data_IF_438591950325
#
_entry.id   IF_438591950325
#
_cell.length_a   1.000
_cell.length_b   1.000
_cell.length_c   1.000
_cell.angle_alpha   90.00
_cell.angle_beta   90.00
_cell.angle_gamma   90.00
#
_symmetry.space_group_name_H-M   'P 1'
#
loop_
_entity.id
_entity.type
_entity.pdbx_description
1 polymer ?
#
# COMPACT_ATOMS: atom_id res chain seq x y z
N UNK A 1 0.36 16.41 12.26
CA UNK A 1 -0.26 17.31 13.37
C UNK A 1 -1.69 15.99 13.39
N UNK A 2 -2.27 16.86 14.87
CA UNK A 2 -3.45 16.08 14.90
C UNK A 2 -4.85 17.30 15.59
N UNK A 3 -5.96 17.66 14.77
CA UNK A 3 -7.04 18.48 15.05
C UNK A 3 -7.57 18.06 17.10
N UNK A 4 -7.13 18.73 17.51
CA UNK A 4 -7.41 18.84 18.42
C UNK A 4 -8.85 19.08 19.22
N UNK A 5 -9.35 20.54 18.27
CA UNK A 5 -10.86 20.82 19.04
C UNK A 5 -11.66 19.44 18.56
N UNK A 6 -11.51 18.80 17.29
CA UNK A 6 -12.37 17.48 16.86
C UNK A 6 -12.26 16.44 17.98
N UNK A 7 -10.79 16.19 18.35
CA UNK A 7 -10.68 15.43 19.53
C UNK A 7 -11.77 15.57 20.68
N UNK A 8 -11.85 16.65 21.30
CA UNK A 8 -12.31 17.17 22.33
C UNK A 8 -13.77 17.16 22.36
N UNK A 9 -14.22 17.63 20.90
CA UNK A 9 -15.84 17.69 20.60
C UNK A 9 -16.07 16.42 20.72
N UNK A 10 -15.40 14.59 20.22
CA UNK A 10 -15.91 13.74 20.26
C UNK A 10 -15.68 13.12 21.93
N UNK A 11 -14.80 13.60 22.66
CA UNK A 11 -14.68 13.35 23.94
C UNK A 11 -15.68 13.42 24.77
N UNK A 12 -16.49 15.22 24.45
CA UNK A 12 -17.24 15.48 25.48
C UNK A 12 -18.54 15.41 24.66
N UNK A 13 -18.88 14.85 23.66
CA UNK A 13 -20.03 14.31 23.21
C UNK A 13 -20.17 12.94 23.86
N UNK A 14 -21.82 12.08 23.80
CA UNK A 14 -22.40 10.83 24.05
C UNK A 14 -21.34 9.90 23.74
N UNK A 15 -20.72 10.00 22.64
CA UNK A 15 -20.13 9.06 22.04
C UNK A 15 -18.48 8.53 22.56
N UNK A 16 -18.30 9.72 23.43
CA UNK A 16 -16.41 9.56 24.24
C UNK A 16 -15.81 8.65 22.95
N UNK A 17 -15.97 8.38 22.13
CA UNK A 17 -14.86 8.24 21.34
C UNK A 17 -15.28 8.19 19.83
N UNK A 18 -14.03 7.73 18.56
CA UNK A 18 -14.02 8.16 17.40
C UNK A 18 -14.79 6.51 16.74
N UNK A 19 -14.81 5.09 17.68
CA UNK A 19 -15.41 4.32 17.38
C UNK A 19 -16.46 4.24 17.46
N UNK A 20 -17.23 4.90 18.67
CA UNK A 20 -18.55 4.21 18.59
C UNK A 20 -19.46 5.55 17.45
N UNK A 21 -19.19 6.84 17.75
CA UNK A 21 -19.54 7.84 16.66
C UNK A 21 -19.20 7.15 15.21
N UNK A 22 -18.33 6.43 15.21
CA UNK A 22 -18.38 6.07 13.15
C UNK A 22 -19.80 5.17 13.26
N UNK A 23 -19.90 4.11 14.35
CA UNK A 23 -20.47 3.04 14.45
C UNK A 23 -21.88 3.60 14.55
N UNK A 24 -22.53 4.75 15.77
CA UNK A 24 -23.35 5.54 15.26
C UNK A 24 -23.95 6.18 13.81
N UNK A 25 -22.51 6.34 13.46
CA UNK A 25 -23.14 7.26 12.10
C UNK A 25 -23.03 6.09 10.51
N UNK A 26 -22.93 4.43 11.15
CA UNK A 26 -22.37 3.62 10.36
C UNK A 26 -21.30 3.84 9.29
N UNK A 27 -20.87 5.07 9.54
CA UNK A 27 -19.59 4.78 8.63
C UNK A 27 -17.55 4.52 9.36
N UNK A 28 -16.99 4.12 8.40
CA UNK A 28 -15.62 3.59 8.75
C UNK A 28 -15.26 4.33 9.86
N UNK A 29 -14.42 3.46 10.73
CA UNK A 29 -13.65 4.15 11.66
C UNK A 29 -12.40 5.26 10.91
N UNK A 30 -11.51 4.59 10.01
CA UNK A 30 -11.17 5.00 9.69
C UNK A 30 -11.20 6.57 8.42
N UNK A 31 -12.34 6.56 8.29
CA UNK A 31 -13.16 8.04 7.59
C UNK A 31 -13.41 8.76 8.80
N UNK A 32 -13.82 8.68 9.39
CA UNK A 32 -13.95 9.24 11.03
C UNK A 32 -12.73 9.99 11.40
N UNK A 33 -11.84 8.78 11.90
CA UNK A 33 -10.29 9.06 11.93
C UNK A 33 -9.82 9.72 11.51
N UNK A 34 -9.85 9.89 10.22
CA UNK A 34 -8.88 11.22 8.95
C UNK A 34 -9.60 12.17 9.01
N UNK A 35 -10.17 13.11 9.80
CA UNK A 35 -10.74 14.42 9.88
C UNK A 35 -10.28 15.00 11.14
N UNK A 36 -9.47 13.62 12.21
CA UNK A 36 -8.79 14.33 13.31
C UNK A 36 -7.39 14.15 12.88
N UNK A 37 -6.90 13.67 12.01
CA UNK A 37 -5.40 13.43 11.17
C UNK A 37 -5.64 14.85 10.32
N UNK A 38 -4.27 15.97 10.76
CA UNK A 38 -4.42 17.21 9.75
C UNK A 38 -4.22 16.87 8.42
N UNK A 39 -5.10 17.44 7.75
CA UNK A 39 -4.68 17.80 6.11
C UNK A 39 -5.85 17.14 5.34
N UNK A 40 -6.94 16.57 5.72
CA UNK A 40 -8.71 16.77 4.85
C UNK A 40 -9.25 17.76 5.27
N UNK A 41 -9.57 18.39 4.31
CA UNK A 41 -10.69 19.30 4.19
C UNK A 41 -11.92 19.01 4.55
N UNK A 42 -12.59 19.64 5.32
CA UNK A 42 -14.22 19.19 4.98
C UNK A 42 -14.81 19.68 4.04
N UNK A 43 -14.59 20.49 3.61
CA UNK A 43 -15.14 21.68 2.20
C UNK A 43 -14.69 20.90 1.10
N UNK A 44 -15.55 20.72 0.47
CA UNK A 44 -14.73 20.36 -0.94
C UNK A 44 -14.18 21.44 -1.70
N UNK A 45 -14.07 21.25 -3.33
CA UNK A 45 -13.66 22.11 -4.01
C UNK A 45 -14.53 23.26 -4.18
N UNK A 46 -15.75 22.59 -4.29
CA UNK A 46 -17.10 24.01 -4.72
C UNK A 46 -17.64 24.49 -3.15
N UNK A 47 -16.96 24.10 -2.54
CA UNK A 47 -17.57 24.81 -1.07
C UNK A 47 -18.52 24.27 -0.45
N UNK A 48 -18.63 22.92 -0.80
CA UNK A 48 -19.48 21.89 -0.33
C UNK A 48 -19.23 21.21 0.96
N UNK A 49 -19.72 21.22 2.04
CA UNK A 49 -18.98 20.38 2.71
C UNK A 49 -19.83 18.79 2.15
N UNK A 50 -18.37 18.02 3.15
CA UNK A 50 -19.03 16.49 2.76
C UNK A 50 -19.85 15.88 3.51
N UNK A 51 -20.52 14.66 2.67
CA UNK A 51 -21.71 14.04 3.77
C UNK A 51 -20.85 13.65 4.93
N UNK A 52 -19.85 12.99 5.66
CA UNK A 52 -19.58 12.30 6.66
C UNK A 52 -19.10 13.88 7.23
N UNK A 53 -19.15 14.51 7.01
CA UNK A 53 -18.85 15.52 8.23
C UNK A 53 -19.64 16.34 8.27
N UNK A 54 -20.97 16.54 7.09
CA UNK A 54 -22.40 17.27 7.78
C UNK A 54 -23.18 16.38 8.86
N UNK A 55 -23.41 14.55 8.53
CA UNK A 55 -23.10 14.13 9.60
C UNK A 55 -22.72 13.75 10.67
N UNK A 56 -21.66 13.96 10.63
CA UNK A 56 -20.70 14.00 12.09
C UNK A 56 -21.28 15.45 12.92
N UNK A 57 -21.13 16.24 12.22
CA UNK A 57 -21.68 17.98 12.51
C UNK A 57 -23.33 17.73 13.66
N UNK A 58 -23.94 16.97 12.91
CA UNK A 58 -25.11 17.13 13.56
C UNK A 58 -25.46 16.08 14.05
N UNK A 59 -24.16 14.97 14.19
CA UNK A 59 -24.30 13.87 15.89
C UNK A 59 -23.67 14.66 16.67
N UNK A 60 -22.77 15.93 16.30
CA UNK A 60 -21.83 16.33 17.50
C UNK A 60 -23.00 17.08 17.80
N UNK A 61 -23.75 17.95 17.73
CA UNK A 61 -24.46 19.20 17.52
C UNK A 61 -23.17 20.08 17.90
N UNK A 62 -22.75 20.29 17.02
CA UNK A 62 -21.92 21.57 16.45
C UNK A 62 -21.53 22.03 15.01
N UNK A 63 -20.84 23.06 15.06
CA UNK A 63 -20.56 23.86 14.37
C UNK A 63 -19.43 23.21 12.92
N UNK A 64 -19.29 23.56 12.08
CA UNK A 64 -17.41 23.47 11.07
C UNK A 64 -16.48 23.63 11.43
N UNK A 65 -16.77 25.28 12.54
CA UNK A 65 -15.54 25.97 12.90
C UNK A 65 -15.55 25.80 14.33
N UNK A 66 -16.57 25.03 14.98
CA UNK A 66 -16.53 24.16 16.48
C UNK A 66 -14.96 23.07 15.80
N UNK A 67 -15.35 22.40 15.32
CA UNK A 67 -14.43 20.99 14.88
C UNK A 67 -13.13 21.29 13.82
N UNK A 68 -13.20 22.06 13.41
CA UNK A 68 -12.37 22.24 12.26
C UNK A 68 -11.36 23.81 12.35
N UNK A 69 -10.38 24.11 12.34
CA UNK A 69 -10.10 25.70 12.24
C UNK A 69 -9.89 26.32 11.07
N UNK A 70 -9.65 27.62 11.37
CA UNK A 70 -10.04 28.32 9.92
C UNK A 70 -9.14 27.85 8.87
N UNK A 71 -7.83 27.57 8.86
CA UNK A 71 -7.14 27.10 8.20
C UNK A 71 -7.09 26.15 7.29
N UNK A 72 -8.45 25.25 8.08
CA UNK A 72 -8.95 24.08 7.07
C UNK A 72 -10.12 24.16 6.44
N UNK A 73 -11.11 25.24 6.79
CA UNK A 73 -12.10 25.90 6.43
C UNK A 73 -11.51 27.39 5.44
N UNK A 74 -10.86 27.31 4.37
CA UNK A 74 -10.19 27.86 3.60
C UNK A 74 -10.91 28.90 2.59
N UNK A 75 -12.45 28.73 2.37
CA UNK A 75 -13.66 29.08 1.68
C UNK A 75 -14.97 29.32 1.79
N UNK A 76 -15.83 29.77 1.81
CA UNK A 76 -17.27 30.16 1.86
C UNK A 76 -17.34 28.57 1.72
N UNK A 77 -18.70 28.40 2.63
CA UNK A 77 -19.23 26.87 2.40
C UNK A 77 -20.76 27.04 2.53
N UNK A 78 -21.38 25.56 1.96
CA UNK A 78 -22.67 25.37 2.05
C UNK A 78 -22.98 24.05 2.31
N UNK A 79 -23.71 24.04 3.21
CA UNK A 79 -24.29 22.09 3.69
C UNK A 79 -25.30 22.00 2.43
N UNK A 80 -25.34 20.76 1.91
CA UNK A 80 -26.56 20.48 0.86
C UNK A 80 -27.66 19.88 1.60
N UNK A 81 -29.26 20.27 1.00
CA UNK A 81 -30.10 20.24 1.51
C UNK A 81 -30.55 18.69 1.49
N UNK A 82 -29.83 17.89 0.43
CA UNK A 82 -29.77 16.20 0.53
C UNK A 82 -28.60 15.62 -0.22
N UNK A 83 -27.94 14.07 0.01
CA UNK A 83 -27.15 13.95 -0.02
C UNK A 83 -27.46 12.36 -0.45
N UNK A 84 -28.93 12.02 -1.18
CA UNK A 84 -29.90 10.77 -1.49
C UNK A 84 -29.17 10.72 -2.65
N UNK A 85 -28.91 11.19 -3.08
CA UNK A 85 -27.50 10.74 -4.49
C UNK A 85 -26.26 9.88 -4.36
N UNK A 86 -25.70 9.96 -2.82
CA UNK A 86 -24.73 9.56 -2.43
C UNK A 86 -23.21 10.33 -2.52
N UNK A 87 -23.44 11.86 -2.93
CA UNK A 87 -22.81 12.86 -3.08
C UNK A 87 -22.01 13.01 -1.86
N UNK A 88 -20.18 12.52 -2.14
CA UNK A 88 -19.48 13.03 -0.34
C UNK A 88 -19.14 11.44 0.27
N UNK A 89 -20.58 11.20 -0.11
CA UNK A 89 -20.38 9.35 0.70
C UNK A 89 -19.21 8.64 0.11
N UNK A 90 -18.21 8.35 1.01
CA UNK A 90 -17.37 7.32 0.03
C UNK A 90 -18.03 5.37 0.35
N UNK A 91 -18.03 5.23 -1.01
CA UNK A 91 -18.54 4.02 -1.38
C UNK A 91 -18.23 2.86 0.10
N UNK A 92 -18.53 2.78 0.85
CA UNK A 92 -18.59 1.92 1.97
C UNK A 92 -17.25 0.28 1.09
N UNK A 93 -16.32 0.51 1.43
CA UNK A 93 -15.57 -0.63 1.08
C UNK A 93 -16.04 -1.62 1.66
N UNK A 94 -17.13 -2.42 0.90
CA UNK A 94 -17.31 -4.10 1.40
C UNK A 94 -15.99 -4.57 1.80
N UNK A 95 -15.91 -4.54 3.31
CA UNK A 95 -15.13 -6.16 3.86
C UNK A 95 -14.54 -6.61 2.49
N UNK A 96 -13.43 -6.70 2.48
CA UNK A 96 -13.10 -8.11 1.75
C UNK A 96 -13.32 -9.01 2.68
N UNK A 97 -14.28 -9.89 2.51
CA UNK A 97 -14.16 -11.10 3.60
C UNK A 97 -12.65 -11.11 3.66
N UNK A 98 -12.19 -11.92 4.53
CA UNK A 98 -11.02 -12.36 4.55
C UNK A 98 -11.44 -13.53 3.84
N UNK A 99 -10.70 -14.26 2.81
CA UNK A 99 -10.91 -14.95 1.92
C UNK A 99 -9.96 -16.26 3.15
N UNK A 100 -10.84 -16.91 4.05
CA UNK A 100 -10.06 -17.51 4.76
C UNK A 100 -11.30 -18.45 5.34
N UNK A 101 -12.13 -19.41 4.32
CA UNK A 101 -13.33 -20.25 4.20
C UNK A 101 -13.89 -20.56 3.38
N UNK A 102 -13.46 -22.12 2.64
CA UNK A 102 -13.81 -22.84 1.59
C UNK A 102 -13.58 -22.12 0.25
N UNK A 103 -12.89 -21.84 -0.45
CA UNK A 103 -12.86 -21.97 -1.53
C UNK A 103 -11.49 -23.12 -1.90
N UNK A 104 -11.64 -23.97 -2.78
CA UNK A 104 -10.14 -24.42 -3.36
C UNK A 104 -9.31 -23.45 -4.57
N UNK A 105 -8.34 -22.69 -4.04
CA UNK A 105 -8.07 -21.39 -4.65
C UNK A 105 -7.03 -21.82 -5.59
N UNK A 106 -7.00 -22.02 -7.06
CA UNK A 106 -6.77 -22.64 -7.91
C UNK A 106 -5.60 -21.14 -8.19
N UNK A 107 -4.31 -21.09 -8.24
CA UNK A 107 -3.27 -20.05 -8.62
C UNK A 107 -4.27 -19.54 -9.30
N UNK A 108 -4.42 -18.25 -9.79
CA UNK A 108 -4.49 -17.58 -10.81
C UNK A 108 -3.19 -17.50 -11.63
N UNK A 109 -3.21 -18.47 -12.52
CA UNK A 109 -2.02 -18.93 -13.44
C UNK A 109 -0.90 -17.65 -13.30
N UNK A 110 -1.00 -16.56 -13.58
CA UNK A 110 0.20 -15.69 -13.77
C UNK A 110 1.33 -15.60 -12.80
N UNK A 111 0.83 -15.92 -11.01
CA UNK A 111 1.21 -16.06 -9.99
C UNK A 111 2.14 -16.98 -9.79
N UNK A 112 1.41 -18.96 -10.45
CA UNK A 112 2.17 -20.08 -10.22
C UNK A 112 3.22 -19.58 -11.26
N UNK A 113 2.70 -19.15 -12.58
CA UNK A 113 3.76 -19.50 -13.52
C UNK A 113 5.18 -18.12 -13.01
N UNK A 114 5.31 -17.22 -12.49
CA UNK A 114 5.94 -16.15 -11.86
C UNK A 114 6.92 -17.55 -10.77
N UNK A 115 6.21 -17.96 -10.24
CA UNK A 115 6.97 -18.71 -8.84
C UNK A 115 7.81 -19.42 -9.32
N UNK A 116 7.26 -20.34 -10.40
CA UNK A 116 7.57 -21.28 -10.99
C UNK A 116 9.23 -21.15 -11.67
N UNK A 117 9.22 -19.66 -12.89
CA UNK A 117 9.66 -19.23 -13.69
C UNK A 117 10.77 -18.94 -12.30
N UNK A 118 10.76 -18.18 -11.43
CA UNK A 118 11.54 -18.14 -10.56
C UNK A 118 12.41 -19.05 -9.81
N UNK A 119 12.07 -20.18 -9.43
CA UNK A 119 12.36 -21.85 -9.07
C UNK A 119 13.27 -22.28 -9.84
N UNK A 120 12.70 -22.33 -10.82
CA UNK A 120 13.33 -22.47 -12.41
C UNK A 120 15.22 -21.65 -12.39
N UNK A 121 15.19 -20.34 -12.25
CA UNK A 121 16.09 -19.41 -12.52
C UNK A 121 17.04 -19.85 -11.12
N UNK A 122 16.30 -19.85 -9.92
CA UNK A 122 17.03 -19.97 -8.94
C UNK A 122 18.15 -21.43 -8.81
N UNK A 123 17.03 -22.42 -9.56
CA UNK A 123 17.95 -23.83 -9.38
C UNK A 123 18.93 -23.79 -10.92
N UNK A 124 18.21 -23.06 -11.97
CA UNK A 124 19.84 -22.84 -13.29
C UNK A 124 20.68 -22.45 -12.27
N UNK A 125 20.68 -20.88 -11.64
CA UNK A 125 22.11 -20.17 -10.60
C UNK A 125 22.79 -20.94 -9.93
N UNK A 126 22.08 -22.60 -9.15
CA UNK A 126 22.84 -23.21 -8.45
C UNK A 126 23.68 -24.12 -9.23
N UNK A 127 22.88 -24.75 -10.04
CA UNK A 127 23.68 -25.51 -11.01
C UNK A 127 25.24 -24.38 -11.47
N UNK A 128 25.10 -23.37 -12.36
CA UNK A 128 26.69 -22.52 -12.62
C UNK A 128 27.27 -22.25 -11.30
N UNK A 129 26.72 -22.15 -9.69
CA UNK A 129 27.38 -21.73 -8.87
C UNK A 129 28.44 -23.47 -8.61
N UNK A 130 27.62 -24.58 -8.71
CA UNK A 130 28.23 -25.99 -8.30
C UNK A 130 29.56 -25.92 -9.49
N UNK A 131 29.20 -25.57 -10.72
CA UNK A 131 30.21 -25.71 -11.75
C UNK A 131 31.27 -25.01 -11.27
N UNK A 132 31.11 -23.38 -10.49
CA UNK A 132 32.41 -22.82 -9.93
C UNK A 132 32.44 -21.17 -11.06
N UNK A 133 31.63 -21.17 -11.51
CA UNK A 133 31.20 -20.25 -12.51
C UNK A 133 30.66 -18.82 -11.99
N UNK A 134 29.41 -19.03 -10.83
CA UNK A 134 29.22 -18.28 -9.49
C UNK A 134 30.34 -18.40 -8.30
N UNK A 135 29.81 -17.30 -7.39
CA UNK A 135 29.85 -16.04 -7.78
C UNK A 135 30.53 -15.12 -8.69
N UNK A 136 31.66 -15.66 -8.85
CA UNK A 136 32.74 -14.49 -8.87
C UNK A 136 33.41 -14.36 -10.80
N UNK A 137 33.01 -15.73 -11.44
CA UNK A 137 33.47 -15.52 -12.62
C UNK A 137 33.26 -15.17 -13.71
N UNK A 138 31.42 -14.69 -13.32
CA UNK A 138 30.71 -14.15 -14.82
C UNK A 138 31.38 -12.66 -14.79
N UNK A 139 32.22 -11.91 -13.37
CA UNK A 139 32.63 -10.64 -13.62
C UNK A 139 34.16 -10.12 -14.33
N UNK A 140 34.60 -11.78 -14.48
CA UNK A 140 36.10 -11.34 -15.35
C UNK A 140 35.53 -11.02 -16.58
N UNK A 141 36.46 -9.34 -16.79
CA UNK A 141 36.03 -9.10 -18.05
C UNK A 141 34.78 -8.35 -18.21
N UNK A 142 33.96 -8.17 -16.95
CA UNK A 142 32.75 -7.30 -17.44
C UNK A 142 32.39 -6.26 -17.30
N UNK A 143 32.81 -5.56 -18.10
CA UNK A 143 32.58 -4.05 -18.68
C UNK A 143 31.38 -3.77 -18.34
N UNK A 144 30.05 -3.97 -18.55
CA UNK A 144 29.18 -3.86 -18.92
C UNK A 144 27.94 -4.38 -17.55
N UNK A 145 28.64 -4.44 -16.43
CA UNK A 145 28.11 -5.03 -15.15
C UNK A 145 27.23 -4.28 -14.88
N UNK A 146 25.80 -4.43 -14.46
CA UNK A 146 24.46 -3.76 -13.87
C UNK A 146 25.10 -2.81 -12.49
N UNK A 147 24.93 -1.21 -12.50
CA UNK A 147 25.55 -0.98 -11.40
C UNK A 147 24.68 -1.88 -10.03
N UNK A 148 26.04 -1.63 -8.81
CA UNK A 148 25.27 -2.42 -7.86
C UNK A 148 25.47 -3.80 -7.52
N UNK A 149 25.31 -4.43 -8.77
CA UNK A 149 25.73 -5.87 -9.42
C UNK A 149 27.16 -6.20 -8.80
N UNK A 150 27.46 -7.07 -7.72
CA UNK A 150 28.98 -7.46 -7.47
C UNK A 150 28.81 -9.04 -7.10
N UNK A 151 30.05 -9.65 -6.78
CA UNK A 151 29.94 -11.35 -6.27
C UNK A 151 29.45 -11.51 -5.30
N UNK A 152 29.13 -11.07 -3.91
CA UNK A 152 28.66 -11.16 -3.12
C UNK A 152 27.03 -10.80 -2.86
N UNK A 153 26.82 -9.73 -3.89
CA UNK A 153 25.04 -9.81 -4.00
C UNK A 153 24.76 -11.41 -4.65
N UNK A 154 25.55 -11.71 -5.46
CA UNK A 154 25.12 -12.69 -6.56
C UNK A 154 25.19 -13.76 -4.82
N UNK A 155 26.40 -14.19 -4.22
CA UNK A 155 26.63 -15.34 -2.89
C UNK A 155 25.33 -15.28 -2.08
N UNK A 156 24.87 -14.04 -2.24
CA UNK A 156 23.58 -13.92 -1.07
C UNK A 156 21.96 -14.34 -1.65
N UNK A 157 22.05 -14.63 -3.24
CA UNK A 157 20.60 -15.05 -3.84
C UNK A 157 21.14 -16.70 -4.06
N UNK A 158 21.95 -17.50 -3.38
CA UNK A 158 21.88 -18.61 -3.36
C UNK A 158 21.81 -18.72 -2.17
N UNK A 159 21.90 -17.65 -0.79
CA UNK A 159 21.70 -18.56 0.56
C UNK A 159 20.27 -18.84 0.97
N UNK A 160 20.16 -19.38 1.49
CA UNK A 160 18.52 -20.14 2.16
C UNK A 160 17.29 -19.34 2.32
N UNK A 161 17.41 -18.40 2.88
CA UNK A 161 16.68 -16.96 2.61
C UNK A 161 17.70 -15.75 1.79
N UNK A 162 17.22 -16.12 0.78
CA UNK A 162 17.66 -14.68 -0.69
C UNK A 162 17.00 -13.39 -0.19
N UNK A 163 18.23 -12.49 -0.47
CA UNK A 163 17.14 -11.02 -0.54
C UNK A 163 16.17 -10.79 -1.89
N UNK A 164 15.34 -9.63 -2.21
CA UNK A 164 15.05 -9.53 -3.07
C UNK A 164 16.06 -9.21 -4.29
N UNK A 165 15.71 -10.38 -5.51
CA UNK A 165 16.30 -10.10 -6.38
C UNK A 165 15.98 -9.22 -7.61
N UNK A 166 17.13 -8.02 -7.89
CA UNK A 166 16.34 -7.50 -9.03
C UNK A 166 16.44 -8.56 -10.20
N UNK A 167 15.20 -8.39 -11.12
CA UNK A 167 14.84 -9.31 -12.45
C UNK A 167 15.89 -8.50 -13.24
N UNK A 168 16.46 -7.44 -13.27
CA UNK A 168 17.64 -6.80 -14.46
C UNK A 168 18.65 -7.27 -13.76
N UNK A 169 18.80 -7.80 -12.63
CA UNK A 169 20.88 -8.16 -11.97
C UNK A 169 20.62 -9.55 -12.62
N UNK A 170 19.20 -10.59 -11.89
CA UNK A 170 19.38 -11.86 -12.34
C UNK A 170 19.16 -12.32 -13.83
N UNK A 171 18.33 -11.87 -14.54
CA UNK A 171 18.50 -11.74 -16.03
C UNK A 171 20.08 -11.48 -17.04
N UNK A 172 21.06 -10.96 -16.29
CA UNK A 172 22.26 -10.24 -16.68
C UNK A 172 23.00 -11.51 -16.25
N UNK A 173 23.09 -11.71 -15.00
CA UNK A 173 23.87 -13.13 -14.55
C UNK A 173 23.32 -14.59 -15.37
N UNK A 174 22.22 -14.68 -15.49
CA UNK A 174 22.36 -16.28 -16.33
C UNK A 174 22.85 -15.89 -17.90
N UNK A 175 22.38 -14.63 -18.22
CA UNK A 175 22.88 -14.57 -19.25
C UNK A 175 24.20 -15.21 -19.60
N UNK A 176 25.23 -14.48 -18.48
CA UNK A 176 26.19 -14.50 -18.91
C UNK A 176 27.01 -15.94 -18.34
N UNK A 177 26.43 -16.63 -17.39
CA UNK A 177 26.64 -17.55 -16.89
C UNK A 177 26.20 -18.81 -18.29
N UNK A 178 25.44 -18.87 -19.14
CA UNK A 178 25.23 -19.50 -20.43
C UNK A 178 26.00 -19.59 -21.41
N UNK A 179 26.59 -17.89 -21.70
CA UNK A 179 27.47 -17.15 -22.91
C UNK A 179 29.15 -18.55 -22.15
N UNK A 180 29.36 -18.00 -20.89
CA UNK A 180 30.49 -18.78 -20.30
C UNK A 180 30.42 -20.45 -20.27
N UNK A 181 29.14 -21.00 -20.20
CA UNK A 181 29.22 -22.19 -20.34
C UNK A 181 29.35 -22.87 -21.63
N UNK A 182 29.32 -22.26 -22.48
CA UNK A 182 28.95 -22.16 -24.27
C UNK A 182 30.57 -22.25 -24.65
N UNK A 183 31.34 -21.86 -23.84
CA UNK A 183 32.84 -21.46 -24.05
C UNK A 183 33.80 -22.87 -23.69
N UNK A 184 33.01 -23.26 -22.16
CA UNK A 184 33.84 -24.22 -21.49
C UNK A 184 33.25 -25.49 -22.22
N UNK A 185 32.08 -25.83 -22.85
CA UNK A 185 31.88 -27.07 -23.48
C UNK A 185 32.49 -27.80 -24.90
#
# INVERSE_FOLDING_TARGET
>A
MRNKRYDQAIADSAFGSISRLAEHLGLSYRNVESYAKDGRRPVDRKGIVKYDIAAICEALDCSLEDLFPEEQIDRPYRVRESYADGYGQRKKKTPRKSAGADKPKAPPRRKAEKIRKREADLAELRGYFESGLLPSRIFVDAEDAPEGLNPRAVGLWLSPKPPKIPAKHLAYVLKRCREMADQNG
#
